data_IF_242256575886
#
_entry.id   IF_242256575886
#
_cell.length_a   1.000
_cell.length_b   1.000
_cell.length_c   1.000
_cell.angle_alpha   90.00
_cell.angle_beta   90.00
_cell.angle_gamma   90.00
#
_symmetry.space_group_name_H-M   'P 1'
#
loop_
_entity.id
_entity.type
_entity.pdbx_description
1 polymer ?
#
# COMPACT_ATOMS: atom_id res chain seq x y z
N UNK A 1 8.10 49.63 10.11
CA UNK A 1 8.71 48.98 8.80
C UNK A 1 9.05 47.47 9.51
N UNK A 2 8.34 47.63 10.80
CA UNK A 2 8.22 46.41 11.33
C UNK A 2 7.22 45.20 11.39
N UNK A 3 5.88 45.72 10.68
CA UNK A 3 5.65 44.47 10.35
C UNK A 3 5.41 43.66 9.00
N UNK A 4 6.48 44.43 7.83
CA UNK A 4 6.16 43.57 6.58
C UNK A 4 7.63 42.23 6.88
N UNK A 5 8.63 42.35 8.01
CA UNK A 5 9.41 41.06 8.26
C UNK A 5 8.90 39.64 9.15
N UNK A 6 7.44 39.98 9.39
CA UNK A 6 6.24 39.16 9.86
C UNK A 6 5.41 38.27 8.80
N UNK A 7 5.35 39.24 7.76
CA UNK A 7 4.57 38.56 6.53
C UNK A 7 5.33 37.68 5.87
N UNK A 8 6.83 38.31 5.75
CA UNK A 8 7.40 36.92 5.23
C UNK A 8 7.98 35.65 5.81
N UNK A 9 7.67 35.94 7.08
CA UNK A 9 8.35 34.46 7.79
C UNK A 9 6.95 33.62 7.72
N UNK A 10 6.12 33.98 8.36
CA UNK A 10 4.37 33.38 7.94
C UNK A 10 4.36 32.35 6.37
N UNK A 11 4.91 33.05 5.13
CA UNK A 11 4.64 32.90 4.28
C UNK A 11 6.14 31.67 3.86
N UNK A 12 7.14 32.04 4.95
CA UNK A 12 8.45 30.75 4.30
C UNK A 12 7.57 29.25 5.11
N UNK A 13 7.16 29.55 6.26
CA UNK A 13 6.66 28.01 7.11
C UNK A 13 5.27 27.35 6.18
N UNK A 14 4.74 27.89 5.42
CA UNK A 14 3.79 27.29 4.25
C UNK A 14 4.75 26.73 3.39
N UNK A 15 5.62 26.74 3.18
CA UNK A 15 6.88 25.50 2.14
C UNK A 15 7.49 24.12 3.08
N UNK A 16 6.69 24.36 4.05
CA UNK A 16 7.26 22.69 4.80
C UNK A 16 6.27 22.03 4.03
N UNK A 17 7.20 20.88 3.33
CA UNK A 17 7.11 19.59 2.12
C UNK A 17 6.13 18.67 3.15
N UNK A 18 4.91 18.95 2.78
CA UNK A 18 3.99 18.32 2.88
C UNK A 18 3.84 16.92 1.65
N UNK A 19 4.93 16.10 2.36
CA UNK A 19 4.40 14.56 1.25
C UNK A 19 2.77 14.46 1.23
N UNK A 20 1.97 15.20 1.09
CA UNK A 20 0.41 14.76 0.82
C UNK A 20 0.57 14.09 -0.24
N UNK A 21 -0.99 13.00 0.05
CA UNK A 21 -1.27 12.27 -1.20
C UNK A 21 -1.46 12.67 -2.12
N UNK A 22 -0.95 12.54 -3.49
CA UNK A 22 -0.95 12.97 -4.53
C UNK A 22 -2.47 13.48 -5.22
N UNK A 23 -3.32 14.89 -4.75
CA UNK A 23 -4.38 15.33 -4.80
C UNK A 23 -3.90 16.18 -5.94
N UNK A 24 -4.38 15.47 -7.29
CA UNK A 24 -3.96 16.31 -8.47
C UNK A 24 -5.21 16.86 -9.18
N UNK A 25 -4.91 18.19 -10.15
CA UNK A 25 -5.54 18.25 -10.83
C UNK A 25 -5.74 17.57 -11.76
N UNK A 26 -7.36 17.77 -12.31
CA UNK A 26 -7.82 16.93 -13.80
C UNK A 26 -8.71 16.29 -13.32
N UNK A 27 -8.96 15.05 -14.23
CA UNK A 27 -9.62 13.82 -13.80
C UNK A 27 -8.91 13.02 -13.77
N UNK A 28 -9.72 11.62 -13.28
CA UNK A 28 -8.92 10.13 -13.48
C UNK A 28 -8.51 9.83 -15.24
N UNK A 29 -7.29 9.35 -15.30
CA UNK A 29 -7.36 9.06 -16.81
C UNK A 29 -8.35 7.85 -17.36
N UNK A 30 -8.29 7.81 -18.63
CA UNK A 30 -9.24 6.51 -19.22
C UNK A 30 -8.99 5.79 -20.17
N UNK A 31 -8.83 4.93 -20.55
CA UNK A 31 -8.53 3.88 -21.24
C UNK A 31 -7.12 2.86 -20.83
N UNK A 32 -7.17 2.89 -19.61
CA UNK A 32 -5.99 2.42 -18.89
C UNK A 32 -6.72 0.79 -18.85
N UNK A 33 -5.84 -0.16 -19.47
CA UNK A 33 -5.89 -1.63 -19.53
C UNK A 33 -5.31 -2.01 -17.64
N UNK A 34 -6.39 -3.27 -17.71
CA UNK A 34 -6.03 -4.07 -16.93
C UNK A 34 -5.98 -5.51 -16.99
N UNK A 35 -5.19 -6.39 -16.13
CA UNK A 35 -4.51 -7.83 -16.21
C UNK A 35 -5.99 -8.35 -16.59
N UNK A 36 -5.81 -8.78 -18.19
CA UNK A 36 -6.85 -9.79 -18.34
C UNK A 36 -7.00 -11.39 -18.30
N UNK A 37 -8.24 -11.80 -17.58
CA UNK A 37 -8.02 -13.14 -17.37
C UNK A 37 -7.32 -12.83 -15.52
N UNK A 38 -7.39 -12.16 -15.23
CA UNK A 38 -6.75 -12.40 -13.71
C UNK A 38 -7.28 -13.04 -12.49
N UNK A 39 -5.72 -13.80 -12.43
CA UNK A 39 -6.28 -15.13 -11.46
C UNK A 39 -5.90 -14.77 -9.83
N UNK A 40 -6.08 -14.25 -8.98
CA UNK A 40 -6.39 -14.06 -7.96
C UNK A 40 -5.18 -15.25 -6.90
N UNK A 41 -5.74 -16.40 -7.08
CA UNK A 41 -5.21 -17.08 -6.04
C UNK A 41 -3.63 -17.87 -6.76
N UNK A 42 -2.74 -17.13 -8.02
CA UNK A 42 -1.87 -17.20 -8.43
C UNK A 42 -1.11 -15.77 -7.66
N UNK A 43 -2.10 -14.61 -7.62
CA UNK A 43 -1.39 -13.67 -7.04
C UNK A 43 -1.05 -12.93 -5.58
N UNK A 44 -1.43 -14.15 -4.71
CA UNK A 44 -1.48 -14.29 -3.22
C UNK A 44 0.07 -14.86 -2.74
N UNK A 45 0.40 -14.50 -1.79
CA UNK A 45 1.92 -14.81 -1.27
C UNK A 45 2.38 -13.17 -0.93
N UNK A 46 3.46 -13.08 -0.65
CA UNK A 46 4.68 -11.85 -0.44
C UNK A 46 5.03 -11.09 -1.81
N UNK A 47 4.52 -10.05 -1.52
CA UNK A 47 4.85 -8.66 -2.33
C UNK A 47 5.87 -7.49 -1.87
N UNK A 48 7.37 -7.54 -2.28
CA UNK A 48 7.61 -6.17 -1.70
C UNK A 48 7.36 -4.79 -2.85
N UNK A 49 7.28 -3.90 -2.25
CA UNK A 49 6.60 -2.36 -2.64
C UNK A 49 8.55 -2.02 -2.98
N UNK A 50 8.43 -1.99 -4.50
CA UNK A 50 10.00 -1.28 -4.77
C UNK A 50 9.58 0.22 -5.35
N UNK A 51 8.30 0.66 -5.69
CA UNK A 51 8.32 2.23 -6.04
C UNK A 51 7.01 2.42 -6.12
N UNK A 52 6.60 3.96 -4.81
CA UNK A 52 4.93 4.52 -5.20
C UNK A 52 4.89 5.42 -5.50
N UNK A 53 3.73 5.78 -5.86
CA UNK A 53 3.26 7.27 -5.82
C UNK A 53 3.47 7.67 -4.16
N UNK A 54 3.52 9.09 -3.71
CA UNK A 54 3.70 9.52 -2.27
C UNK A 54 2.02 9.30 -1.14
N UNK A 55 2.11 8.33 -0.35
CA UNK A 55 0.37 7.95 0.00
C UNK A 55 1.08 8.47 1.30
N UNK A 56 0.15 9.44 2.33
CA UNK A 56 0.32 9.29 3.64
C UNK A 56 0.30 8.58 4.89
N UNK A 57 -0.28 7.49 4.29
CA UNK A 57 -0.72 5.90 4.91
C UNK A 57 0.87 5.41 5.09
N UNK A 58 1.98 5.51 4.08
CA UNK A 58 2.85 4.87 3.90
C UNK A 58 4.17 5.71 4.04
N UNK A 59 3.72 6.95 4.42
CA UNK A 59 5.10 8.26 4.64
C UNK A 59 6.12 7.58 5.54
N UNK A 60 7.22 7.41 5.02
CA UNK A 60 8.36 7.48 6.22
C UNK A 60 8.84 6.02 5.88
N UNK A 61 8.16 5.00 5.86
CA UNK A 61 8.37 3.63 5.55
C UNK A 61 9.48 3.24 4.56
N UNK A 62 10.27 2.36 4.83
CA UNK A 62 11.56 0.75 4.12
C UNK A 62 10.91 -0.13 4.68
N UNK A 63 11.26 -0.93 3.70
CA UNK A 63 11.19 -2.88 3.88
C UNK A 63 9.56 -2.78 3.38
N UNK A 64 8.59 -1.87 3.33
CA UNK A 64 7.40 -2.16 2.71
C UNK A 64 7.08 -3.62 1.91
N UNK A 65 6.40 -4.50 2.94
CA UNK A 65 5.51 -5.24 2.01
C UNK A 65 3.86 -5.77 2.17
N UNK A 66 3.52 -6.40 1.39
CA UNK A 66 2.39 -6.61 1.38
C UNK A 66 2.52 -8.07 1.43
N UNK A 67 1.67 -9.00 2.19
CA UNK A 67 1.47 -10.75 2.22
C UNK A 67 -0.18 -10.52 2.22
N UNK A 68 -0.34 -11.12 0.98
CA UNK A 68 -1.82 -11.74 0.22
C UNK A 68 -2.16 -13.14 0.66
N UNK A 69 -3.09 -13.39 1.45
CA UNK A 69 -3.71 -14.94 2.19
C UNK A 69 -5.19 -14.65 1.18
N UNK A 70 -5.39 -15.86 0.65
CA UNK A 70 -6.26 -16.12 0.61
C UNK A 70 -7.29 -16.57 1.37
N UNK A 71 -8.60 -16.14 1.67
CA UNK A 71 -9.62 -15.71 2.94
C UNK A 71 -11.06 -16.60 2.31
N UNK A 72 -11.67 -16.49 1.05
CA UNK A 72 -12.83 -17.09 0.79
C UNK A 72 -12.99 -16.57 -0.91
N UNK A 73 -13.76 -17.18 -1.69
CA UNK A 73 -13.96 -16.80 -3.02
C UNK A 73 -14.14 -15.75 -3.18
N UNK A 74 -13.27 -15.10 -3.66
CA UNK A 74 -12.92 -13.54 -4.30
C UNK A 74 -13.04 -12.38 -3.50
N UNK A 75 -12.18 -13.01 -2.33
CA UNK A 75 -11.94 -12.43 -0.57
C UNK A 75 -10.01 -12.58 -0.45
N UNK A 76 -9.93 -11.18 -0.25
CA UNK A 76 -8.15 -11.61 0.17
C UNK A 76 -7.71 -10.96 1.57
N UNK A 77 -7.47 -11.47 2.40
CA UNK A 77 -6.66 -10.97 3.25
C UNK A 77 -5.27 -10.10 2.71
N UNK A 78 -5.11 -9.39 3.39
CA UNK A 78 -3.98 -7.97 2.80
C UNK A 78 -3.11 -7.70 4.42
N UNK A 79 -1.87 -8.40 4.52
CA UNK A 79 -1.43 -7.38 5.71
C UNK A 79 -0.17 -6.81 4.97
N UNK A 80 -0.12 -5.06 5.53
CA UNK A 80 0.59 -4.87 5.23
C UNK A 80 1.34 -4.44 6.31
N UNK A 81 3.31 -4.29 5.67
CA UNK A 81 4.15 -4.44 7.02
C UNK A 81 5.28 -3.31 6.13
N UNK A 82 5.94 -1.98 6.87
CA UNK A 82 6.98 -1.44 6.69
C UNK A 82 7.48 -1.20 7.71
N UNK A 83 9.01 -1.03 8.24
CA UNK A 83 9.49 -0.33 9.20
C UNK A 83 9.85 1.50 9.00
N UNK A 84 9.92 2.40 10.33
CA UNK A 84 9.99 3.44 9.90
C UNK A 84 11.20 3.94 9.89
N UNK A 85 11.52 4.62 9.16
CA UNK A 85 12.84 5.21 8.75
C UNK A 85 13.51 5.92 10.02
N UNK A 86 12.96 6.97 10.78
CA UNK A 86 12.81 7.64 11.56
C UNK A 86 13.72 6.76 12.58
N UNK A 87 12.99 5.47 13.39
CA UNK A 87 12.76 5.17 14.68
C UNK A 87 12.94 3.64 14.53
N UNK A 88 13.01 2.96 13.40
CA UNK A 88 13.45 1.56 13.23
C UNK A 88 12.14 0.46 13.87
N UNK A 89 11.02 1.19 13.95
CA UNK A 89 9.92 0.60 14.52
C UNK A 89 9.17 -0.10 13.38
N UNK A 90 8.83 -1.48 13.29
CA UNK A 90 7.57 -1.82 12.41
C UNK A 90 6.53 -1.64 12.58
N UNK A 91 5.58 -1.29 11.31
CA UNK A 91 4.24 -0.70 11.27
C UNK A 91 3.68 -1.80 10.63
N UNK A 92 2.66 -2.32 11.14
CA UNK A 92 1.42 -2.98 10.58
C UNK A 92 0.38 -2.36 9.97
N UNK A 93 -0.45 -3.16 9.33
CA UNK A 93 -2.17 -3.03 9.10
C UNK A 93 -2.26 -4.24 8.76
N UNK A 94 -3.32 -4.93 8.90
CA UNK A 94 -4.35 -5.96 8.65
C UNK A 94 -5.61 -4.89 7.87
N UNK A 95 -6.20 -5.56 6.43
CA UNK A 95 -7.05 -5.42 6.01
C UNK A 95 -7.90 -6.45 5.10
N UNK A 96 -8.49 -6.48 3.88
CA UNK A 96 -9.51 -7.25 3.36
C UNK A 96 -9.67 -6.09 2.37
N UNK A 97 -9.17 -6.88 0.77
CA UNK A 97 -9.56 -6.79 -0.54
C UNK A 97 -10.19 -7.74 -1.33
N UNK A 98 -11.38 -7.73 -1.79
CA UNK A 98 -12.45 -8.23 -2.80
C UNK A 98 -12.65 -8.12 -4.34
N UNK A 99 -12.97 -8.49 -4.81
CA UNK A 99 -13.22 -8.24 -6.16
C UNK A 99 -14.81 -7.98 -6.35
N UNK A 100 -15.48 -6.90 -7.03
CA UNK A 100 -16.31 -7.16 -6.74
C UNK A 100 -17.29 -7.60 -7.98
N UNK A 101 -16.84 -7.58 -9.69
CA UNK A 101 -16.97 -8.28 -10.37
C UNK A 101 -16.00 -8.80 -10.94
N UNK A 102 -16.21 -10.70 -10.05
CA UNK A 102 -15.04 -11.16 -10.40
C UNK A 102 -14.95 -11.93 -11.90
N UNK A 103 -16.39 -11.85 -12.80
CA UNK A 103 -16.22 -12.33 -13.88
C UNK A 103 -15.65 -11.27 -14.87
N UNK A 104 -16.08 -10.50 -15.32
CA UNK A 104 -15.97 -9.34 -15.95
C UNK A 104 -14.41 -8.42 -16.01
N UNK A 105 -14.57 -8.08 -14.65
CA UNK A 105 -13.44 -7.20 -14.25
C UNK A 105 -12.48 -8.05 -12.85
N UNK A 106 -11.87 -8.83 -13.12
CA UNK A 106 -11.47 -10.10 -12.02
C UNK A 106 -10.06 -9.10 -11.26
N UNK A 107 -9.36 -8.54 -12.28
CA UNK A 107 -7.84 -7.17 -11.73
C UNK A 107 -8.52 -6.05 -10.68
N UNK A 108 -10.05 -5.59 -10.95
CA UNK A 108 -10.22 -4.53 -10.27
C UNK A 108 -10.51 -4.70 -8.37
N UNK A 109 -9.52 -4.77 -7.77
CA UNK A 109 -10.48 -4.52 -6.24
C UNK A 109 -10.39 -3.71 -5.79
N UNK A 110 -11.51 -3.96 -4.54
CA UNK A 110 -11.44 -2.90 -3.53
C UNK A 110 -10.63 -3.33 -2.63
N UNK A 111 -9.95 -2.46 -1.84
CA UNK A 111 -9.42 -2.77 -0.49
C UNK A 111 -9.77 -2.18 0.11
N UNK A 112 -9.84 -2.34 2.37
CA UNK A 112 -10.19 -1.51 2.82
C UNK A 112 -9.17 -2.38 4.10
N UNK A 113 -8.99 -0.92 5.11
CA UNK A 113 -8.18 -1.50 6.43
C UNK A 113 -8.85 -1.06 7.91
N UNK A 114 -9.10 -1.78 8.04
CA UNK A 114 -10.44 -1.65 9.57
C UNK A 114 -9.15 -1.44 10.75
N UNK A 115 -9.54 0.20 11.99
CA UNK A 115 -10.78 0.39 12.06
C UNK A 115 -10.89 1.56 10.98
N UNK A 116 -9.93 1.64 9.99
CA UNK A 116 -10.45 3.24 9.11
C UNK A 116 -11.59 2.66 8.23
N UNK A 117 -12.10 3.57 7.89
CA UNK A 117 -13.71 4.00 7.47
C UNK A 117 -13.85 4.26 5.56
N UNK A 118 -12.23 3.80 5.21
CA UNK A 118 -12.07 3.89 3.56
C UNK A 118 -11.54 2.58 3.17
N UNK A 119 -12.49 2.82 1.80
CA UNK A 119 -11.96 1.48 0.70
C UNK A 119 -11.47 2.23 -0.13
N UNK A 120 -10.19 1.73 -1.29
CA UNK A 120 -9.61 2.31 -2.19
C UNK A 120 -9.83 1.44 -3.39
N UNK A 121 -9.75 1.78 -4.61
CA UNK A 121 -9.45 0.72 -5.52
C UNK A 121 -7.93 0.43 -5.47
N UNK A 122 -7.76 -0.99 -5.75
CA UNK A 122 -6.37 -1.70 -6.07
C UNK A 122 -6.81 -2.43 -7.32
N UNK A 123 -6.06 -1.53 -8.91
CA UNK A 123 -6.50 -2.10 -9.99
C UNK A 123 -4.84 -2.99 -10.71
N UNK A 124 -4.95 -4.14 -10.40
CA UNK A 124 -3.59 -4.68 -11.47
C UNK A 124 -3.80 -4.32 -12.92
N UNK A 125 -2.62 -3.65 -13.14
CA UNK A 125 -2.32 -3.46 -14.62
C UNK A 125 -1.85 -4.40 -15.45
N UNK A 126 -0.90 -4.68 -14.98
CA UNK A 126 -0.12 -6.12 -15.18
C UNK A 126 0.55 -6.87 -14.65
N UNK A 127 0.58 -7.73 -14.25
CA UNK A 127 1.64 -9.17 -13.58
C UNK A 127 1.91 -9.94 -14.27
N UNK A 128 2.78 -10.85 -13.93
CA UNK A 128 3.30 -12.00 -14.77
C UNK A 128 3.03 -12.98 -12.88
N UNK A 129 2.74 -12.49 -12.47
CA UNK A 129 2.56 -13.11 -10.96
C UNK A 129 3.41 -13.82 -9.91
N UNK A 130 4.84 -14.08 -10.73
CA UNK A 130 5.87 -14.79 -10.15
C UNK A 130 7.28 -13.22 -10.34
N UNK A 131 7.04 -12.20 -10.74
CA UNK A 131 8.30 -11.40 -10.61
C UNK A 131 7.87 -10.21 -10.31
N UNK A 132 6.48 -9.65 -11.33
CA UNK A 132 6.45 -8.12 -11.14
C UNK A 132 4.62 -7.96 -11.03
N UNK A 133 4.11 -6.55 -10.11
CA UNK A 133 3.15 -6.46 -10.59
C UNK A 133 2.45 -4.62 -10.51
N UNK A 134 2.35 -3.86 -11.53
CA UNK A 134 1.99 -2.83 -11.80
C UNK A 134 0.59 -2.37 -11.40
N UNK A 135 0.29 -1.69 -10.15
CA UNK A 135 -1.26 -1.74 -9.28
C UNK A 135 -1.14 -0.22 -9.76
N UNK A 136 -2.75 0.34 -9.74
CA UNK A 136 -2.64 1.64 -9.97
C UNK A 136 -4.51 1.93 -9.26
N UNK A 137 -4.62 2.90 -9.08
CA UNK A 137 -6.05 3.87 -8.26
C UNK A 137 -6.42 4.64 -9.15
N UNK A 138 -7.43 5.19 -8.99
CA UNK A 138 -7.62 6.72 -9.28
C UNK A 138 -9.10 7.37 -8.62
N UNK A 139 -9.56 7.77 -7.74
CA UNK A 139 -11.04 8.25 -6.93
C UNK A 139 -11.33 9.81 -7.61
N UNK A 140 -11.94 10.17 -8.29
CA UNK A 140 -12.48 11.34 -8.48
C UNK A 140 -12.66 11.90 -7.54
N UNK A 141 -11.77 13.42 -6.70
CA UNK A 141 -12.73 13.93 -5.55
C UNK A 141 -13.52 15.53 -6.03
N UNK A 142 -13.69 15.37 -6.83
CA UNK A 142 -14.25 16.87 -7.71
C UNK A 142 -14.20 16.90 -8.96
N UNK A 143 -14.82 17.78 -9.77
CA UNK A 143 -15.13 18.26 -11.09
C UNK A 143 -13.89 17.79 -11.99
N UNK A 144 -13.05 18.98 -11.26
CA UNK A 144 -11.73 18.96 -11.81
C UNK A 144 -10.18 17.98 -11.00
N UNK A 145 -10.78 17.28 -9.58
CA UNK A 145 -9.44 17.18 -8.70
C UNK A 145 -9.63 15.85 -8.63
N UNK A 146 -8.76 15.16 -9.07
CA UNK A 146 -8.36 13.61 -8.62
C UNK A 146 -7.41 13.01 -7.54
N UNK A 147 -7.16 11.82 -6.73
CA UNK A 147 -6.45 11.37 -6.05
C UNK A 147 -6.06 9.87 -6.93
N UNK A 148 -4.80 9.60 -6.93
CA UNK A 148 -4.48 8.74 -7.61
C UNK A 148 -2.87 8.15 -6.68
N UNK A 149 -3.12 6.68 -6.90
CA UNK A 149 -2.21 5.89 -6.15
C UNK A 149 -1.60 4.83 -7.10
N UNK A 150 -0.33 4.95 -7.23
CA UNK A 150 0.25 3.40 -7.57
C UNK A 150 1.59 2.95 -7.29
N UNK A 151 1.54 1.65 -7.80
CA UNK A 151 2.80 1.09 -6.82
C UNK A 151 2.99 0.08 -7.97
N UNK A 152 4.72 -0.15 -7.77
CA UNK A 152 5.17 -1.17 -8.61
C UNK A 152 5.83 -2.43 -7.34
N UNK A 153 5.21 -3.76 -7.28
CA UNK A 153 5.56 -4.92 -6.57
C UNK A 153 6.52 -5.64 -7.44
N UNK A 154 7.50 -6.36 -6.39
CA UNK A 154 8.32 -7.34 -7.13
C UNK A 154 7.99 -8.61 -5.72
N UNK A 155 8.32 -9.87 -6.62
CA UNK A 155 8.40 -11.59 -5.61
C UNK A 155 9.93 -11.14 -4.71
N UNK A 156 10.75 -9.82 -5.34
CA UNK A 156 11.85 -10.17 -4.46
C UNK A 156 12.01 -8.44 -3.97
N UNK A 157 13.51 -8.16 -3.46
CA UNK A 157 13.89 -6.84 -2.81
C UNK A 157 14.27 -5.95 -3.99
N UNK A 158 14.24 -6.59 -5.49
CA UNK A 158 14.50 -5.65 -6.58
C UNK A 158 13.88 -6.08 -6.96
N UNK A 159 14.49 -5.16 -8.96
CA UNK A 159 13.99 -5.93 -10.28
C UNK A 159 15.31 -6.19 -10.94
N UNK A 160 14.91 -7.09 -11.95
CA UNK A 160 15.93 -7.03 -12.73
C UNK A 160 15.61 -5.95 -13.73
N UNK A 161 16.76 -5.39 -14.65
CA UNK A 161 16.31 -4.87 -15.77
C UNK A 161 15.50 -4.93 -16.64
N UNK A 162 15.61 -6.04 -16.92
CA UNK A 162 14.34 -6.78 -17.90
C UNK A 162 12.86 -6.36 -17.29
N UNK A 163 12.66 -6.89 -15.99
CA UNK A 163 11.40 -6.52 -15.91
C UNK A 163 11.17 -5.18 -15.71
N UNK A 164 12.30 -4.36 -15.08
CA UNK A 164 12.07 -2.98 -15.17
C UNK A 164 11.59 -2.51 -16.73
N UNK A 165 12.29 -3.01 -17.76
CA UNK A 165 11.80 -2.59 -18.73
C UNK A 165 10.31 -2.42 -19.15
N UNK A 166 9.94 -3.87 -19.00
CA UNK A 166 8.60 -3.97 -18.85
C UNK A 166 7.42 -3.20 -18.38
N UNK A 167 7.90 -3.01 -16.98
CA UNK A 167 7.25 -1.97 -15.68
C UNK A 167 7.37 -0.65 -16.62
N UNK A 168 8.31 -0.39 -17.03
CA UNK A 168 8.27 1.37 -17.90
C UNK A 168 7.21 0.65 -19.31
N UNK A 169 7.49 0.27 -20.22
CA UNK A 169 6.27 -0.13 -20.75
C UNK A 169 4.75 -0.13 -20.86
N UNK A 170 4.62 -0.65 -19.88
CA UNK A 170 3.34 -0.92 -18.63
C UNK A 170 3.16 0.73 -18.22
N UNK A 171 3.23 1.39 -17.36
CA UNK A 171 3.13 2.03 -17.47
C UNK A 171 3.11 3.46 -18.24
N UNK A 172 3.67 3.33 -18.90
CA UNK A 172 4.00 4.40 -20.70
C UNK A 172 2.29 4.21 -21.52
N UNK A 173 2.58 2.87 -21.65
CA UNK A 173 1.10 2.16 -22.56
C UNK A 173 -0.46 2.37 -21.72
N UNK A 174 -0.51 2.86 -20.84
CA UNK A 174 -1.16 3.41 -20.13
C UNK A 174 -1.65 4.84 -19.64
N UNK A 175 -0.59 5.78 -19.76
CA UNK A 175 -0.68 7.33 -19.76
C UNK A 175 -0.33 7.32 -18.26
N UNK A 176 0.14 6.00 -17.19
CA UNK A 176 0.87 6.36 -15.80
C UNK A 176 1.91 7.84 -15.69
N UNK A 177 1.80 8.87 -15.12
CA UNK A 177 2.91 9.18 -14.96
C UNK A 177 4.04 8.82 -14.02
N UNK A 178 4.89 8.86 -14.36
CA UNK A 178 6.05 8.45 -13.83
C UNK A 178 7.03 9.32 -12.88
N UNK A 179 6.74 10.60 -12.89
CA UNK A 179 7.88 11.55 -12.01
C UNK A 179 7.07 11.41 -10.61
N UNK A 180 5.81 11.17 -10.18
CA UNK A 180 5.30 10.78 -8.87
C UNK A 180 6.41 10.09 -8.16
N UNK A 181 6.60 8.76 -8.60
CA UNK A 181 7.33 7.44 -8.28
C UNK A 181 8.67 7.74 -7.38
N UNK A 182 8.40 6.97 -6.11
CA UNK A 182 9.38 7.40 -5.31
C UNK A 182 9.74 5.80 -4.73
N UNK A 183 11.09 5.77 -4.76
CA UNK A 183 11.94 4.20 -4.32
C UNK A 183 11.48 3.66 -2.95
N UNK A 184 11.32 2.65 -2.76
CA UNK A 184 10.72 2.27 -0.96
C UNK A 184 12.36 1.63 -1.31
N UNK A 185 12.80 2.19 -0.04
CA UNK A 185 14.34 0.93 0.23
C UNK A 185 13.63 -0.51 0.79
N UNK A 186 14.35 -1.55 -0.03
CA UNK A 186 14.47 -2.78 1.03
C UNK A 186 15.42 -3.16 1.20
N UNK A 187 16.36 -2.35 2.19
CA UNK A 187 18.09 -2.22 2.57
C UNK A 187 17.64 -2.15 3.98
N UNK A 188 18.94 -3.03 4.79
CA UNK A 188 18.54 -2.96 6.09
C UNK A 188 17.28 -3.25 7.03
N UNK A 189 16.39 -4.06 6.11
CA UNK A 189 15.40 -4.39 6.87
C UNK A 189 15.63 -5.63 8.06
N UNK A 190 14.89 -5.36 9.06
CA UNK A 190 14.92 -6.07 10.29
C UNK A 190 14.34 -7.69 9.71
N UNK A 191 14.71 -9.26 10.21
CA UNK A 191 14.00 -10.36 9.91
C UNK A 191 12.95 -10.62 10.34
N UNK A 192 11.77 -9.24 9.33
CA UNK A 192 10.37 -10.08 9.92
C UNK A 192 10.52 -11.18 10.31
N UNK A 193 9.48 -11.56 10.97
CA UNK A 193 9.12 -13.59 11.17
C UNK A 193 8.36 -13.75 9.90
N UNK A 194 8.95 -14.47 9.29
CA UNK A 194 8.49 -15.26 7.61
C UNK A 194 7.66 -15.77 8.35
N UNK A 195 6.35 -15.71 7.80
CA UNK A 195 5.28 -16.53 8.03
C UNK A 195 5.51 -18.09 6.67
N UNK A 196 5.85 -19.18 7.67
CA UNK A 196 5.62 -20.46 7.55
C UNK A 196 6.64 -21.13 6.61
N UNK A 197 7.84 -21.61 6.76
CA UNK A 197 8.39 -22.58 6.23
C UNK A 197 8.21 -23.75 7.35
N UNK A 198 7.50 -24.63 6.91
CA UNK A 198 6.81 -25.71 7.29
C UNK A 198 7.81 -26.95 7.17
N UNK A 199 9.16 -26.45 7.83
CA UNK A 199 9.92 -27.98 8.47
C UNK A 199 10.49 -28.27 10.46
N UNK A 200 9.61 -29.42 10.33
CA UNK A 200 9.81 -29.37 11.71
C UNK A 200 8.55 -29.74 12.73
N UNK A 201 8.40 -31.43 12.65
CA UNK A 201 7.64 -31.92 13.53
C UNK A 201 8.29 -32.15 14.67
N UNK A 202 8.15 -31.75 15.86
CA UNK A 202 8.94 -32.38 16.98
C UNK A 202 7.31 -33.13 17.39
N UNK A 203 7.19 -34.69 17.74
CA UNK A 203 6.29 -35.38 18.06
C UNK A 203 6.91 -34.82 19.78
N UNK A 204 5.85 -35.49 20.76
CA UNK A 204 6.11 -35.79 22.14
C UNK A 204 5.25 -35.22 23.41
N UNK A 205 4.03 -35.63 23.51
CA UNK A 205 3.67 -35.41 24.85
C UNK A 205 3.25 -34.34 25.92
N UNK A 206 2.43 -33.79 26.39
CA UNK A 206 1.63 -33.82 28.10
C UNK A 206 2.29 -32.91 29.00
N UNK A 207 2.28 -31.55 29.02
CA UNK A 207 2.40 -30.92 30.41
C UNK A 207 1.48 -30.08 30.65
N UNK A 208 0.14 -30.20 31.77
CA UNK A 208 -0.60 -29.33 32.41
C UNK A 208 -0.07 -28.08 33.05
N UNK A 209 -0.60 -27.14 33.45
CA UNK A 209 -0.12 -25.74 33.40
C UNK A 209 -0.89 -24.50 33.86
N UNK A 210 -1.81 -24.83 34.55
CA UNK A 210 -2.68 -23.70 34.52
C UNK A 210 -1.75 -22.45 34.87
N UNK A 211 -2.67 -20.91 34.52
CA UNK A 211 -1.74 -19.73 34.47
C UNK A 211 -2.94 -18.38 34.06
N UNK A 212 -3.73 -17.39 34.87
CA UNK A 212 -4.60 -16.61 34.61
C UNK A 212 -3.71 -15.43 34.73
N UNK A 213 -3.34 -15.13 33.74
CA UNK A 213 -2.63 -13.65 33.59
C UNK A 213 -3.21 -12.83 33.04
N UNK A 214 -4.12 -11.59 32.86
CA UNK A 214 -4.90 -10.59 32.47
C UNK A 214 -3.85 -9.82 32.25
N UNK A 215 -2.81 -9.35 30.50
CA UNK A 215 -2.46 -8.25 30.53
C UNK A 215 -2.91 -7.49 29.61
N UNK A 216 -3.35 -6.52 29.95
CA UNK A 216 -4.00 -5.29 29.29
C UNK A 216 -2.74 -4.54 28.18
N UNK A 217 -2.86 -5.37 26.70
CA UNK A 217 -2.23 -4.38 25.78
C UNK A 217 -2.98 -3.22 25.35
N UNK A 218 -1.92 -2.20 25.75
CA UNK A 218 -2.94 -0.77 25.43
C UNK A 218 -2.02 -0.30 24.07
N UNK A 219 -3.10 -0.48 22.90
CA UNK A 219 -2.32 0.30 22.02
C UNK A 219 -2.85 2.02 22.17
N UNK A 220 -1.25 2.31 21.88
CA UNK A 220 -1.41 3.58 21.82
C UNK A 220 -1.39 3.91 20.19
N UNK A 221 -2.27 4.79 20.15
CA UNK A 221 -2.94 5.40 19.13
C UNK A 221 -2.35 6.80 19.01
N UNK A 222 -1.36 6.67 18.31
CA UNK A 222 -0.32 7.67 17.68
C UNK A 222 -0.63 8.82 16.94
N UNK A 223 -1.02 10.14 16.71
CA UNK A 223 -1.59 11.18 16.26
C UNK A 223 -1.18 11.23 14.75
N UNK A 224 -0.66 10.66 14.16
CA UNK A 224 -0.59 10.19 12.64
C UNK A 224 -1.98 9.71 12.30
N UNK A 225 -2.73 8.99 12.54
CA UNK A 225 -3.34 8.53 11.38
C UNK A 225 -4.50 8.71 11.20
N UNK A 226 -5.13 9.90 12.18
CA UNK A 226 -6.83 10.51 11.86
C UNK A 226 -6.66 11.42 11.04
N UNK A 227 -5.25 11.31 9.96
CA UNK A 227 -5.61 11.99 9.20
C UNK A 227 -6.19 11.18 7.69
N UNK A 228 -5.81 9.75 7.75
CA UNK A 228 -6.17 8.66 7.21
C UNK A 228 -8.04 8.47 6.77
N UNK A 229 -8.06 8.82 7.81
CA UNK A 229 -10.38 8.76 8.16
C UNK A 229 -10.24 9.45 7.31
N UNK A 230 -9.94 10.52 7.75
CA UNK A 230 -10.52 12.25 7.49
C UNK A 230 -10.80 12.21 5.80
N UNK A 231 -9.34 11.71 5.02
CA UNK A 231 -9.39 11.92 3.41
C UNK A 231 -10.14 10.49 3.14
N UNK A 232 -10.22 9.48 3.45
CA UNK A 232 -11.01 8.10 3.31
C UNK A 232 -12.56 8.74 3.16
N UNK A 233 -13.23 9.51 4.36
CA UNK A 233 -14.41 10.46 4.17
C UNK A 233 -14.74 10.84 3.33
N UNK A 234 -13.42 11.75 2.50
CA UNK A 234 -14.12 12.99 1.42
C UNK A 234 -14.08 11.94 -0.26
N UNK A 235 -13.76 10.78 0.12
CA UNK A 235 -13.85 9.99 -1.16
C UNK A 235 -15.34 8.79 -1.25
N UNK A 236 -16.15 9.55 -0.10
CA UNK A 236 -17.98 9.39 -0.51
C UNK A 236 -17.86 10.76 -0.80
N UNK A 237 -18.40 11.49 -1.69
CA UNK A 237 -19.28 12.30 -2.28
C UNK A 237 -19.07 12.89 -3.80
#
# INVERSE_FOLDING_TARGET
>A
MENLGRIFILLAVCLGLGNAQTVGPGKCPTGQTFKANFEAEKYVGNWFEIQSYPSSFQAGLKCSHAIYTPKSFAVIEVKNSGTFVANNTVSQVIGTAYIPDPINEPAKLIVGFPPMNGKGGYWVMDTDYTSYSVVYSCAQIGENQKIEFAWVLSRTKTLSDAINQIVQEVLTRNSIDQTPFQKTSQEGCANHPEVGSSTGRPDVTSVTGSGNGAGTVTFALTTGWISVAITMLLARF
#
